data_IF_995265435273
#
_entry.id   IF_995265435273
#
_cell.length_a   1.000
_cell.length_b   1.000
_cell.length_c   1.000
_cell.angle_alpha   90.00
_cell.angle_beta   90.00
_cell.angle_gamma   90.00
#
_symmetry.space_group_name_H-M   'P 1'
#
loop_
_entity.id
_entity.type
_entity.pdbx_description
1 polymer ?
#
# COMPACT_ATOMS: atom_id res chain seq x y z
N UNK A 1 15.38 6.68 4.58
CA UNK A 1 15.67 5.52 3.91
C UNK A 1 15.90 6.25 2.45
N UNK A 2 16.96 6.11 2.09
CA UNK A 2 17.45 6.89 0.25
C UNK A 2 16.49 5.99 -0.71
N UNK A 3 15.76 6.55 -1.48
CA UNK A 3 15.29 5.84 -2.61
C UNK A 3 14.20 4.77 -2.24
N UNK A 4 13.56 4.29 -3.22
CA UNK A 4 12.83 2.83 -3.25
C UNK A 4 13.35 1.71 -3.41
N UNK A 5 12.93 0.51 -2.63
CA UNK A 5 13.66 -0.47 -2.02
C UNK A 5 13.83 -1.56 -2.84
N UNK A 6 14.05 -1.29 -4.70
CA UNK A 6 13.54 -2.56 -5.52
C UNK A 6 14.58 -3.82 -5.24
N UNK A 7 14.43 -4.31 -5.29
CA UNK A 7 14.66 -5.57 -5.33
C UNK A 7 15.55 -6.37 -6.41
N UNK A 8 16.70 -6.44 -6.78
CA UNK A 8 17.34 -6.71 -8.07
C UNK A 8 17.18 -7.92 -8.71
N UNK A 9 16.37 -6.94 -9.64
CA UNK A 9 15.38 -8.04 -10.83
C UNK A 9 15.82 -8.97 -11.43
N UNK A 10 17.41 -9.15 -11.81
CA UNK A 10 18.17 -9.92 -12.68
C UNK A 10 18.35 -11.25 -12.10
N UNK A 11 18.11 -11.54 -10.88
CA UNK A 11 18.20 -12.79 -9.75
C UNK A 11 17.59 -14.05 -10.89
N UNK A 12 17.97 -15.09 -10.88
CA UNK A 12 17.06 -16.28 -11.33
C UNK A 12 16.49 -16.50 -10.89
N UNK A 13 16.42 -16.46 -9.38
CA UNK A 13 15.60 -16.97 -8.10
C UNK A 13 14.45 -15.95 -8.35
N UNK A 14 14.51 -14.98 -8.24
CA UNK A 14 13.51 -13.76 -8.32
C UNK A 14 12.49 -14.15 -9.58
N UNK A 15 13.03 -13.97 -10.77
CA UNK A 15 12.62 -14.33 -11.82
C UNK A 15 11.36 -15.38 -11.95
N UNK A 16 12.26 -16.47 -11.47
CA UNK A 16 11.16 -18.21 -11.58
C UNK A 16 10.30 -17.78 -11.16
N UNK A 17 10.57 -17.28 -9.76
CA UNK A 17 8.93 -16.95 -8.46
C UNK A 17 8.68 -15.95 -9.40
N UNK A 18 8.31 -14.55 -9.95
CA UNK A 18 7.76 -14.14 -10.83
C UNK A 18 7.29 -15.19 -11.77
N UNK A 19 7.66 -15.77 -12.70
CA UNK A 19 6.92 -16.44 -13.60
C UNK A 19 5.95 -17.15 -13.33
N UNK A 20 6.27 -17.67 -11.78
CA UNK A 20 5.37 -18.51 -11.10
C UNK A 20 4.23 -17.95 -10.65
N UNK A 21 4.37 -16.70 -10.38
CA UNK A 21 3.20 -15.58 -9.63
C UNK A 21 2.44 -15.14 -10.96
N UNK A 22 3.25 -15.30 -12.31
CA UNK A 22 2.08 -14.92 -12.92
C UNK A 22 1.49 -15.71 -13.86
N UNK A 23 1.85 -17.39 -13.95
CA UNK A 23 1.08 -17.86 -14.40
C UNK A 23 0.31 -18.55 -13.23
N UNK A 24 -0.04 -19.03 -12.10
CA UNK A 24 -0.39 -19.56 -11.04
C UNK A 24 -1.50 -18.29 -10.49
N UNK A 25 -1.21 -17.33 -10.15
CA UNK A 25 -2.09 -15.76 -9.51
C UNK A 25 -2.28 -14.98 -10.94
N UNK A 26 -1.82 -14.67 -11.53
CA UNK A 26 -2.05 -13.61 -13.05
C UNK A 26 -1.22 -12.45 -12.17
N UNK A 27 -0.69 -12.30 -11.34
CA UNK A 27 -0.36 -11.09 -10.61
C UNK A 27 1.14 -11.04 -11.52
N UNK A 28 0.83 -9.01 -11.51
CA UNK A 28 2.09 -8.38 -13.02
C UNK A 28 3.44 -8.46 -11.81
N UNK A 29 4.44 -8.40 -12.33
CA UNK A 29 5.51 -8.49 -11.68
C UNK A 29 5.75 -7.05 -11.30
N UNK A 30 5.49 -5.95 -12.14
CA UNK A 30 5.44 -5.05 -11.32
C UNK A 30 4.78 -4.69 -10.43
N UNK A 31 3.20 -4.97 -9.83
CA UNK A 31 2.70 -4.99 -8.68
C UNK A 31 3.37 -5.90 -7.97
N UNK A 32 3.64 -6.72 -8.34
CA UNK A 32 4.55 -7.44 -7.02
C UNK A 32 6.02 -6.94 -6.12
N UNK A 33 6.91 -6.11 -7.56
CA UNK A 33 7.82 -5.48 -7.28
C UNK A 33 7.10 -4.02 -6.19
N UNK A 34 6.30 -3.38 -6.64
CA UNK A 34 5.98 -2.40 -5.71
C UNK A 34 5.53 -2.79 -4.59
N UNK A 35 4.39 -3.18 -4.20
CA UNK A 35 4.19 -4.11 -3.46
C UNK A 35 5.29 -4.64 -2.01
N UNK A 36 6.49 -5.26 -2.69
CA UNK A 36 7.62 -5.61 -2.30
C UNK A 36 8.24 -4.18 -1.54
N UNK A 37 8.53 -3.62 -2.45
CA UNK A 37 9.13 -2.24 -1.60
C UNK A 37 8.62 -1.68 -0.84
N UNK A 38 7.09 -1.53 -1.03
CA UNK A 38 6.17 -0.81 0.00
C UNK A 38 6.52 -1.42 0.91
N UNK A 39 6.23 -2.69 1.19
CA UNK A 39 6.32 -3.60 2.28
C UNK A 39 7.73 -3.27 3.32
N UNK A 40 8.78 -3.39 2.46
CA UNK A 40 10.04 -3.59 2.85
C UNK A 40 10.13 -1.78 3.26
N UNK A 41 10.02 -1.00 2.91
CA UNK A 41 9.91 0.72 3.58
C UNK A 41 8.89 0.52 4.62
N UNK A 42 7.68 -0.01 4.84
CA UNK A 42 7.03 0.05 6.18
C UNK A 42 7.02 -0.68 7.10
N UNK A 43 7.83 -1.56 7.04
CA UNK A 43 9.07 -2.03 8.27
C UNK A 43 10.01 -1.15 8.75
N UNK A 44 10.46 -0.51 7.91
CA UNK A 44 11.64 0.62 8.36
C UNK A 44 10.56 1.75 8.75
N UNK A 45 10.12 2.42 8.87
CA UNK A 45 8.67 3.46 8.73
C UNK A 45 8.15 3.14 10.16
N UNK A 46 7.30 2.43 10.12
CA UNK A 46 6.68 1.50 11.42
C UNK A 46 7.89 1.25 12.88
N UNK A 47 9.20 1.27 12.76
CA UNK A 47 10.25 1.49 13.88
C UNK A 47 10.07 3.15 14.23
N UNK A 48 9.89 4.11 13.52
CA UNK A 48 10.27 5.75 13.45
C UNK A 48 9.04 6.23 13.73
N UNK A 49 7.90 5.40 13.26
CA UNK A 49 6.21 6.14 13.83
C UNK A 49 6.19 5.77 15.31
N UNK A 50 6.20 7.00 16.18
CA UNK A 50 5.55 6.82 17.19
C UNK A 50 5.04 7.42 18.05
N UNK A 51 4.15 8.92 17.01
CA UNK A 51 3.43 9.76 17.53
C UNK A 51 2.81 10.11 16.07
N UNK A 52 1.16 10.34 16.02
CA UNK A 52 0.53 11.50 15.07
C UNK A 52 0.96 12.36 14.60
N UNK A 53 2.09 12.85 15.37
CA UNK A 53 2.87 14.12 14.53
C UNK A 53 3.94 13.51 13.37
N UNK A 54 4.06 11.93 13.08
CA UNK A 54 5.10 11.61 12.54
C UNK A 54 4.77 11.96 10.82
N UNK A 55 4.71 13.21 10.18
CA UNK A 55 4.12 13.80 8.74
C UNK A 55 4.79 12.96 7.91
N UNK A 56 6.26 13.36 8.13
CA UNK A 56 7.39 12.76 7.28
C UNK A 56 7.36 11.58 6.61
N UNK A 57 6.82 10.71 7.54
CA UNK A 57 6.69 9.00 7.55
C UNK A 57 5.37 8.79 6.47
N UNK A 58 4.08 9.49 6.85
CA UNK A 58 2.86 9.11 6.27
C UNK A 58 3.12 10.05 4.81
N UNK A 59 3.29 10.77 4.47
CA UNK A 59 3.89 11.84 2.90
C UNK A 59 5.13 10.66 2.55
N UNK A 60 5.88 9.91 3.10
CA UNK A 60 7.09 9.30 2.07
C UNK A 60 5.86 7.87 1.94
N UNK A 61 5.41 7.42 3.01
CA UNK A 61 4.54 5.98 2.16
C UNK A 61 3.38 6.38 1.47
N UNK A 62 2.72 7.62 1.80
CA UNK A 62 1.85 7.39 0.82
C UNK A 62 2.44 8.33 -1.07
N UNK A 63 4.01 8.73 -0.95
CA UNK A 63 4.38 8.81 -2.12
C UNK A 63 4.89 7.32 -2.80
N UNK A 64 5.07 6.26 -2.07
CA UNK A 64 5.42 4.99 -2.26
C UNK A 64 4.47 4.58 -3.15
N UNK A 65 3.29 4.90 -2.49
CA UNK A 65 2.06 3.60 -2.44
C UNK A 65 1.72 3.75 -4.04
N UNK A 66 1.36 2.90 -4.54
CA UNK A 66 1.06 3.43 -6.59
C UNK A 66 0.32 4.32 -6.38
N UNK A 67 0.22 4.86 -7.87
CA UNK A 67 -0.43 6.09 -8.15
C UNK A 67 -2.44 5.32 -7.95
N UNK A 68 -2.89 5.73 -6.54
CA UNK A 68 -4.04 5.44 -6.15
C UNK A 68 -4.61 5.93 -7.34
N UNK A 69 -5.22 6.09 -8.54
CA UNK A 69 -6.35 6.77 -9.12
C UNK A 69 -7.43 7.60 -8.41
N UNK A 70 -7.02 8.67 -8.61
CA UNK A 70 -7.83 9.66 -7.44
C UNK A 70 -9.19 9.74 -8.14
N UNK A 71 -9.92 8.78 -8.38
CA UNK A 71 -11.02 8.58 -9.38
C UNK A 71 -11.23 7.21 -8.30
N UNK A 72 -10.59 6.04 -7.51
CA UNK A 72 -11.24 5.28 -6.57
C UNK A 72 -11.03 5.67 -5.31
N UNK A 73 -10.65 6.17 -5.04
CA UNK A 73 -10.38 6.56 -3.35
C UNK A 73 -11.88 7.21 -2.81
N UNK A 74 -12.53 7.00 -3.45
CA UNK A 74 -14.26 6.91 -3.23
C UNK A 74 -15.21 5.69 -3.20
N UNK A 75 -14.37 4.67 -3.44
CA UNK A 75 -15.16 3.79 -3.58
C UNK A 75 -14.91 2.74 -2.42
N UNK A 76 -13.64 2.80 -1.39
CA UNK A 76 -13.54 1.98 -0.36
C UNK A 76 -13.13 2.93 1.00
N UNK A 77 -13.48 4.76 0.91
CA UNK A 77 -13.61 5.33 2.24
C UNK A 77 -14.77 5.98 1.61
N UNK A 78 -15.84 5.27 2.92
CA UNK A 78 -17.08 6.00 3.20
C UNK A 78 -17.19 7.10 2.66
N UNK A 79 -17.67 8.04 2.01
CA UNK A 79 -18.08 9.30 2.18
C UNK A 79 -18.52 9.93 2.82
N UNK A 80 -18.20 11.43 3.54
CA UNK A 80 -19.10 11.78 4.62
C UNK A 80 -19.93 11.95 5.01
N UNK A 81 -20.75 11.44 4.01
CA UNK A 81 -22.58 11.25 3.68
C UNK A 81 -23.02 10.23 3.92
N UNK A 82 -22.01 9.00 3.51
CA UNK A 82 -22.18 7.77 4.09
C UNK A 82 -22.09 7.15 5.65
N UNK A 83 -21.07 8.35 5.98
CA UNK A 83 -20.49 8.16 7.43
C UNK A 83 -21.35 8.50 8.26
N UNK A 84 -22.70 9.53 7.97
CA UNK A 84 -23.32 10.58 8.54
C UNK A 84 -24.71 9.71 8.52
N UNK A 85 -25.04 9.02 7.36
CA UNK A 85 -25.75 7.98 6.95
C UNK A 85 -25.88 6.55 8.13
N UNK A 86 -24.58 6.33 8.35
CA UNK A 86 -24.55 4.94 9.25
C UNK A 86 -24.31 5.30 10.36
N UNK A 87 -24.14 6.81 10.70
CA UNK A 87 -24.54 7.06 12.21
C UNK A 87 -25.96 7.42 12.79
N UNK A 88 -26.32 7.70 11.55
CA UNK A 88 -27.95 7.47 11.66
C UNK A 88 -28.75 6.61 11.71
N UNK A 89 -28.12 5.18 11.33
CA UNK A 89 -28.43 4.29 11.14
C UNK A 89 -28.38 3.12 12.32
N UNK A 90 -27.94 3.80 13.29
CA UNK A 90 -27.72 3.07 14.77
C UNK A 90 -26.31 2.44 14.75
N UNK A 91 -25.47 2.21 13.89
CA UNK A 91 -24.78 1.05 14.04
C UNK A 91 -23.15 0.58 14.21
N UNK A 92 -22.79 2.15 14.61
CA UNK A 92 -21.49 2.74 14.96
C UNK A 92 -21.53 2.31 16.87
N UNK A 93 -22.70 2.70 17.54
CA UNK A 93 -23.04 2.46 19.23
C UNK A 93 -23.53 1.48 19.41
N UNK A 94 -22.76 0.29 20.02
CA UNK A 94 -22.59 -0.53 20.94
C UNK A 94 -21.26 -1.28 21.07
#
# INVERSE_FOLDING_TARGET
MFGVPYQYTLSRILRARLDYLRETFHIKEDDYLAFDAVRQAAQCVGRVIRSKADYVARDFMRGMAQPIDRAEVGRSLLSQEQVNALDQAGVVLS
#
